data_IF_186907155496
#
_entry.id   IF_186907155496
#
_cell.length_a   1.000
_cell.length_b   1.000
_cell.length_c   1.000
_cell.angle_alpha   90.00
_cell.angle_beta   90.00
_cell.angle_gamma   90.00
#
_symmetry.space_group_name_H-M   'P 1'
#
loop_
_entity.id
_entity.type
_entity.pdbx_description
1 polymer ?
#
# COMPACT_ATOMS: atom_id res chain seq x y z
N UNK A 1 5.95 21.17 13.76
CA UNK A 1 7.18 21.07 12.98
C UNK A 1 7.96 19.56 12.44
N UNK A 2 8.19 18.99 13.23
CA UNK A 2 9.11 17.80 13.66
C UNK A 2 7.84 16.90 12.73
N UNK A 3 6.98 16.58 12.59
CA UNK A 3 5.97 15.52 12.05
C UNK A 3 6.34 15.36 10.39
N UNK A 4 5.83 17.15 10.00
CA UNK A 4 6.57 17.39 8.68
C UNK A 4 7.57 16.94 8.57
N UNK A 5 8.84 17.05 8.75
CA UNK A 5 9.88 16.71 8.43
C UNK A 5 10.35 15.17 8.54
N UNK A 6 9.78 14.65 9.35
CA UNK A 6 9.91 13.11 9.36
C UNK A 6 8.83 12.46 7.98
N UNK A 7 7.83 13.32 7.69
CA UNK A 7 7.16 12.70 6.22
C UNK A 7 7.50 12.77 5.54
N UNK A 8 8.22 14.45 5.17
CA UNK A 8 8.93 14.47 4.19
C UNK A 8 10.38 13.56 3.41
N UNK A 9 11.13 13.75 4.66
CA UNK A 9 12.23 12.64 4.53
C UNK A 9 11.92 11.40 4.09
N UNK A 10 10.87 10.45 4.11
CA UNK A 10 10.44 9.04 4.72
C UNK A 10 10.08 9.21 3.09
N UNK A 11 9.00 10.19 2.69
CA UNK A 11 8.85 10.62 1.31
C UNK A 11 10.05 10.45 0.14
N UNK A 12 11.07 11.20 0.27
CA UNK A 12 12.03 11.39 -0.26
C UNK A 12 13.08 10.15 -0.49
N UNK A 13 13.12 9.18 0.31
CA UNK A 13 13.53 7.57 0.33
C UNK A 13 12.61 6.94 -0.19
N UNK A 14 11.28 6.90 -0.28
CA UNK A 14 10.11 6.26 -1.14
C UNK A 14 10.17 6.30 -2.39
N UNK A 15 10.30 5.09 -3.21
CA UNK A 15 10.00 4.92 -4.76
C UNK A 15 8.37 4.39 -4.32
N UNK A 16 7.80 5.50 -4.71
CA UNK A 16 6.12 5.73 -4.23
C UNK A 16 5.21 4.61 -5.05
N UNK A 17 5.98 3.94 -6.00
CA UNK A 17 5.10 3.04 -6.91
C UNK A 17 5.52 2.16 -6.40
N UNK A 18 6.43 1.09 -5.73
CA UNK A 18 7.23 0.26 -5.29
C UNK A 18 6.82 0.05 -3.97
N UNK A 19 6.96 0.61 -3.10
CA UNK A 19 6.86 0.33 -1.80
C UNK A 19 5.60 1.04 -1.43
N UNK A 20 5.12 0.63 -0.35
CA UNK A 20 3.87 0.90 0.06
C UNK A 20 3.88 0.45 1.78
N UNK A 21 3.47 1.69 2.57
CA UNK A 21 3.22 1.30 3.86
C UNK A 21 1.83 1.91 4.30
N UNK A 22 0.84 1.11 4.92
CA UNK A 22 -0.17 1.12 5.33
C UNK A 22 -0.09 0.91 6.78
N UNK A 23 -1.63 1.13 7.29
CA UNK A 23 -1.82 1.30 8.68
C UNK A 23 -3.55 0.56 8.46
N UNK A 24 -3.37 -0.55 9.11
CA UNK A 24 -4.45 -1.36 9.08
C UNK A 24 -5.48 -1.57 10.24
N UNK A 25 -6.61 -1.68 10.15
CA UNK A 25 -7.33 -1.32 11.56
C UNK A 25 -8.29 -2.42 10.85
N UNK A 26 -7.91 -3.81 12.08
CA UNK A 26 -8.89 -5.14 11.56
C UNK A 26 -10.41 -4.68 12.82
N UNK A 27 -11.68 -5.17 12.12
CA UNK A 27 -12.83 -4.81 12.97
C UNK A 27 -13.34 -6.40 13.92
N UNK A 28 -14.29 -6.38 14.86
CA UNK A 28 -14.54 -7.71 15.49
C UNK A 28 -15.34 -8.40 14.51
N UNK A 29 -16.07 -8.41 13.49
CA UNK A 29 -16.75 -8.80 12.15
C UNK A 29 -15.81 -9.08 10.81
N UNK A 30 -14.40 -9.06 11.16
CA UNK A 30 -13.68 -9.57 10.39
C UNK A 30 -13.28 -8.61 8.52
N UNK A 31 -14.08 -7.23 8.98
CA UNK A 31 -13.40 -6.18 8.01
C UNK A 31 -12.45 -5.40 8.54
N UNK A 32 -11.53 -4.87 7.28
CA UNK A 32 -10.70 -4.20 8.08
C UNK A 32 -10.47 -2.44 6.97
N UNK A 33 -9.99 -1.73 7.79
CA UNK A 33 -10.00 -0.22 7.48
C UNK A 33 -8.47 -0.13 7.27
N UNK A 34 -8.22 0.82 6.28
CA UNK A 34 -6.39 0.78 5.78
C UNK A 34 -6.48 1.81 5.26
N UNK A 35 -5.36 2.71 5.65
CA UNK A 35 -5.37 3.81 5.18
C UNK A 35 -3.34 4.34 4.88
N UNK A 36 -3.07 5.11 3.98
CA UNK A 36 -1.74 4.91 3.29
C UNK A 36 -1.20 5.94 4.75
N UNK A 37 0.09 5.97 5.18
CA UNK A 37 0.97 6.24 5.72
C UNK A 37 1.57 7.59 5.13
N UNK A 38 1.66 7.60 4.33
CA UNK A 38 1.89 8.87 3.02
C UNK A 38 1.22 9.09 2.01
N UNK A 39 0.70 10.29 1.55
CA UNK A 39 -0.16 10.74 0.76
C UNK A 39 0.63 10.63 -0.85
N UNK A 40 1.63 11.03 -0.89
CA UNK A 40 2.20 10.23 -2.37
C UNK A 40 2.34 8.78 -2.82
N UNK A 41 1.88 7.65 -1.93
CA UNK A 41 1.68 6.24 -2.24
C UNK A 41 0.76 6.52 -3.18
N UNK A 42 0.69 5.71 -4.56
CA UNK A 42 -0.58 6.21 -5.36
C UNK A 42 -1.32 5.11 -5.89
N UNK A 43 -0.77 3.52 -5.03
CA UNK A 43 -0.72 2.31 -4.92
C UNK A 43 -2.47 2.13 -4.36
N UNK A 44 -3.26 0.99 -4.64
CA UNK A 44 -4.17 0.82 -3.99
C UNK A 44 -3.88 0.41 -2.53
N UNK A 45 -4.59 0.76 -0.92
CA UNK A 45 -4.39 0.49 0.14
C UNK A 45 -4.93 -0.54 0.96
N UNK A 46 -5.64 -1.33 -0.34
CA UNK A 46 -5.93 -2.85 -0.04
C UNK A 46 -4.57 -4.18 -0.59
N UNK A 47 -3.80 -3.66 -1.63
CA UNK A 47 -2.96 -4.38 -2.27
C UNK A 47 -2.74 -5.59 -1.39
N UNK A 48 -2.30 -6.03 -0.18
CA UNK A 48 -2.15 -7.01 0.35
C UNK A 48 -3.23 -7.92 1.01
N UNK A 49 -4.56 -7.24 1.01
CA UNK A 49 -5.14 -7.63 1.90
C UNK A 49 -6.07 -8.26 0.74
N UNK A 50 -5.82 -8.04 -0.43
CA UNK A 50 -6.61 -9.09 -1.76
C UNK A 50 -5.78 -9.60 -2.63
N UNK A 51 -6.14 -10.64 -3.13
CA UNK A 51 -5.32 -11.77 -4.24
C UNK A 51 -4.87 -10.76 -5.78
N UNK A 52 -3.38 -10.76 -5.21
CA UNK A 52 -3.22 -9.77 -6.62
C UNK A 52 -2.50 -10.56 -7.44
N UNK A 53 -3.15 -10.40 -8.45
CA UNK A 53 -3.06 -11.46 -9.52
C UNK A 53 -2.40 -10.69 -10.88
N UNK A 54 -1.94 -9.70 -10.29
CA UNK A 54 -1.17 -9.02 -11.61
C UNK A 54 0.08 -9.19 -11.83
N UNK A 55 1.08 -10.48 -11.11
CA UNK A 55 1.97 -10.89 -11.09
C UNK A 55 1.71 -12.39 -11.87
N UNK A 56 0.73 -12.64 -12.36
CA UNK A 56 0.62 -14.24 -12.93
C UNK A 56 -0.10 -13.86 -14.05
N UNK A 57 0.52 -14.03 -15.33
CA UNK A 57 -0.19 -14.53 -16.71
C UNK A 57 0.22 -16.28 -16.86
N UNK A 58 -0.76 -16.98 -17.01
CA UNK A 58 -0.10 -18.20 -17.27
C UNK A 58 -1.11 -17.97 -19.53
N UNK A 59 -0.06 -18.38 -20.05
CA UNK A 59 -0.60 -18.72 -21.42
C UNK A 59 -1.21 -19.84 -21.84
N UNK A 60 -2.28 -20.13 -22.30
CA UNK A 60 -2.65 -21.44 -22.43
C UNK A 60 -2.65 -21.71 -23.91
N UNK A 61 -1.68 -22.18 -24.56
CA UNK A 61 -1.91 -22.99 -25.86
C UNK A 61 -2.55 -23.75 -26.36
N UNK A 62 -3.62 -23.57 -27.60
CA UNK A 62 -4.69 -24.81 -28.39
C UNK A 62 -4.16 -25.55 -28.80
#
# INVERSE_FOLDING_TARGET
MQQAGIQEGMELDIHAAMVSFDIEHPHGDGSISSKRLLESMTSPVDRYLVDDQRDFFYVVAR
#
